data_IF_648516951614
#
_entry.id   IF_648516951614
#
_cell.length_a   1.000
_cell.length_b   1.000
_cell.length_c   1.000
_cell.angle_alpha   90.00
_cell.angle_beta   90.00
_cell.angle_gamma   90.00
#
_symmetry.space_group_name_H-M   'P 1'
#
loop_
_entity.id
_entity.type
_entity.pdbx_description
1 polymer ?
#
# COMPACT_ATOMS: atom_id res chain seq x y z
N UNK A 1 30.38 22.12 -59.32
CA UNK A 1 29.31 21.86 -58.51
C UNK A 1 29.05 19.99 -58.13
N UNK A 2 29.87 19.09 -58.62
CA UNK A 2 29.51 17.46 -58.25
C UNK A 2 30.93 17.50 -57.24
N UNK A 3 31.84 17.48 -57.19
CA UNK A 3 32.79 17.25 -56.18
C UNK A 3 32.26 17.87 -54.73
N UNK A 4 31.28 19.52 -54.38
CA UNK A 4 30.87 19.37 -53.63
C UNK A 4 29.49 18.39 -52.56
N UNK A 5 28.85 17.83 -53.73
CA UNK A 5 28.10 17.02 -53.33
C UNK A 5 28.72 15.47 -52.91
N UNK A 6 29.64 15.13 -53.54
CA UNK A 6 30.54 14.16 -52.99
C UNK A 6 30.72 14.16 -51.21
N UNK A 7 31.34 15.39 -50.92
CA UNK A 7 32.17 15.41 -49.82
C UNK A 7 30.57 15.99 -48.61
N UNK A 8 29.61 16.64 -49.26
CA UNK A 8 28.22 16.26 -48.69
C UNK A 8 27.77 15.28 -47.75
N UNK A 9 27.78 14.17 -49.26
CA UNK A 9 27.47 13.08 -49.06
C UNK A 9 28.27 11.83 -48.06
N UNK A 10 29.60 11.86 -48.05
CA UNK A 10 30.59 11.39 -47.23
C UNK A 10 30.15 11.86 -45.80
N UNK A 11 30.20 12.83 -45.73
CA UNK A 11 29.97 13.72 -44.45
C UNK A 11 28.00 13.25 -43.43
N UNK A 12 27.58 13.30 -44.24
CA UNK A 12 25.97 13.01 -43.53
C UNK A 12 25.89 11.37 -43.62
N UNK A 13 26.84 10.81 -44.44
CA UNK A 13 26.87 9.23 -43.83
C UNK A 13 27.36 8.73 -42.87
N UNK A 14 28.83 9.27 -42.24
CA UNK A 14 29.06 9.28 -41.04
C UNK A 14 28.72 10.04 -39.22
N UNK A 15 27.50 11.18 -39.65
CA UNK A 15 26.34 11.61 -39.12
C UNK A 15 25.37 10.46 -38.63
N UNK A 16 24.80 10.03 -40.13
CA UNK A 16 24.09 8.64 -39.88
C UNK A 16 24.64 7.87 -39.38
N UNK A 17 25.66 6.86 -39.37
CA UNK A 17 26.33 6.06 -38.85
C UNK A 17 26.58 6.11 -37.18
N UNK A 18 27.33 7.52 -37.09
CA UNK A 18 27.20 7.88 -35.38
C UNK A 18 26.05 8.05 -34.90
N UNK A 19 24.69 8.46 -35.46
CA UNK A 19 23.50 8.66 -34.96
C UNK A 19 22.82 7.25 -34.41
N UNK A 20 22.99 6.38 -35.53
CA UNK A 20 22.42 5.06 -35.41
C UNK A 20 22.96 4.54 -34.53
N UNK A 21 24.39 4.59 -33.71
CA UNK A 21 24.81 4.41 -32.42
C UNK A 21 24.37 5.03 -31.26
N UNK A 22 23.94 6.09 -31.51
CA UNK A 22 23.77 7.02 -29.98
C UNK A 22 21.92 6.37 -30.66
N UNK A 23 21.29 5.98 -31.11
CA UNK A 23 20.17 5.48 -30.90
C UNK A 23 20.09 4.57 -30.48
N UNK A 24 21.00 3.49 -31.22
CA UNK A 24 21.13 1.92 -30.53
C UNK A 24 21.49 2.22 -28.94
N UNK A 25 22.61 2.46 -27.94
CA UNK A 25 22.88 3.11 -27.21
C UNK A 25 21.40 3.67 -26.33
N UNK A 26 20.08 4.57 -26.58
CA UNK A 26 19.98 5.02 -26.27
C UNK A 26 18.76 3.98 -25.89
N UNK A 27 18.04 3.54 -26.89
CA UNK A 27 17.56 2.27 -26.82
C UNK A 27 18.11 0.84 -26.02
N UNK A 28 19.04 0.53 -25.33
CA UNK A 28 19.15 -0.27 -24.21
C UNK A 28 19.32 0.68 -23.39
N UNK A 29 19.60 1.72 -23.12
CA UNK A 29 19.49 2.27 -21.98
C UNK A 29 18.31 2.29 -21.40
N UNK A 30 17.60 2.64 -22.07
CA UNK A 30 15.67 2.68 -21.78
C UNK A 30 15.54 1.17 -21.98
N UNK A 31 15.62 0.18 -22.47
CA UNK A 31 15.06 -0.92 -22.12
C UNK A 31 16.17 -1.35 -20.62
N UNK A 32 16.55 -1.09 -20.33
CA UNK A 32 17.66 -1.24 -18.65
C UNK A 32 16.66 -0.75 -17.89
N UNK A 33 16.27 0.87 -18.14
CA UNK A 33 15.58 1.14 -16.75
C UNK A 33 14.37 0.81 -16.74
N UNK A 34 13.42 0.32 -17.77
CA UNK A 34 12.38 0.02 -18.22
C UNK A 34 12.28 -1.40 -17.39
N UNK A 35 13.22 -2.48 -17.02
CA UNK A 35 13.69 -3.44 -16.61
C UNK A 35 13.85 -3.47 -15.17
N UNK A 36 14.46 -2.32 -14.75
CA UNK A 36 15.16 -2.26 -13.47
C UNK A 36 14.26 -1.41 -12.39
N UNK A 37 12.87 -0.30 -13.10
CA UNK A 37 12.15 0.18 -12.54
C UNK A 37 11.30 -0.01 -11.53
N UNK A 38 10.62 -1.79 -11.44
CA UNK A 38 10.14 -1.98 -10.80
C UNK A 38 10.42 -2.11 -9.62
N UNK A 39 11.50 -2.34 -9.43
CA UNK A 39 12.77 -2.91 -8.27
C UNK A 39 12.92 -1.71 -7.24
N UNK A 40 13.39 -0.46 -8.52
CA UNK A 40 14.10 0.53 -7.59
C UNK A 40 12.47 1.64 -7.29
N UNK A 41 10.91 1.35 -7.85
CA UNK A 41 9.79 1.63 -7.45
C UNK A 41 9.38 0.80 -5.89
N UNK A 42 9.70 -0.34 -5.60
CA UNK A 42 9.27 -0.88 -4.69
C UNK A 42 10.63 -0.86 -3.70
N UNK A 43 11.75 -0.60 -3.76
CA UNK A 43 13.15 -0.32 -3.17
C UNK A 43 12.28 1.24 -2.36
N UNK A 44 11.84 2.41 -3.34
CA UNK A 44 11.78 3.74 -2.89
C UNK A 44 10.31 3.54 -2.03
N UNK A 45 9.56 2.63 -2.31
CA UNK A 45 8.16 2.95 -1.72
C UNK A 45 8.74 2.27 -0.02
N UNK A 46 9.81 0.91 0.60
CA UNK A 46 10.10 0.30 1.30
C UNK A 46 11.29 1.34 2.22
N UNK A 47 11.71 2.41 1.41
CA UNK A 47 12.27 3.57 2.13
C UNK A 47 11.75 4.61 2.63
N UNK A 48 10.57 4.78 1.96
CA UNK A 48 9.67 6.39 2.26
C UNK A 48 8.51 5.77 2.93
N UNK A 49 8.25 4.63 3.24
CA UNK A 49 6.47 3.92 3.94
C UNK A 49 6.22 5.15 5.05
N UNK A 50 7.63 5.64 6.20
CA UNK A 50 7.12 6.01 6.90
C UNK A 50 7.04 7.42 6.52
N UNK A 51 7.35 7.97 6.02
CA UNK A 51 7.68 9.43 5.05
C UNK A 51 5.79 9.67 5.01
N UNK A 52 5.77 8.67 4.04
CA UNK A 52 4.52 8.80 3.47
C UNK A 52 2.97 8.20 4.70
N UNK A 53 3.18 7.65 5.46
CA UNK A 53 2.71 7.45 6.50
C UNK A 53 2.22 8.43 6.92
N UNK A 54 3.21 9.67 7.79
CA UNK A 54 3.50 10.66 8.25
C UNK A 54 2.34 11.86 7.55
N UNK A 55 3.01 12.00 6.05
CA UNK A 55 2.22 12.53 5.29
C UNK A 55 0.63 12.57 5.05
N UNK A 56 0.13 10.83 4.78
CA UNK A 56 -0.99 10.58 5.05
C UNK A 56 -1.64 10.55 6.19
N UNK A 57 -1.23 10.96 7.11
CA UNK A 57 -1.79 10.83 8.60
C UNK A 57 -1.83 12.21 9.32
N UNK A 58 -1.30 13.33 8.67
CA UNK A 58 -0.76 14.73 9.13
C UNK A 58 -1.94 15.31 9.39
N UNK A 59 -3.42 14.94 8.88
CA UNK A 59 -4.59 15.76 9.27
C UNK A 59 -5.52 15.16 9.03
N UNK A 60 -6.84 15.51 9.57
CA UNK A 60 -7.82 14.35 9.52
C UNK A 60 -8.50 14.32 8.32
N UNK A 61 -8.11 15.78 7.03
CA UNK A 61 -8.68 16.09 6.22
C UNK A 61 -7.60 14.91 5.11
N UNK A 62 -6.83 14.92 5.05
CA UNK A 62 -5.64 14.04 4.53
C UNK A 62 -5.61 12.98 4.44
N UNK A 63 -5.78 12.61 5.70
CA UNK A 63 -6.10 11.38 5.92
C UNK A 63 -7.30 10.45 5.51
N UNK A 64 -8.23 11.24 5.73
CA UNK A 64 -9.97 10.99 4.89
C UNK A 64 -9.49 10.54 3.22
N UNK A 65 -8.92 12.17 2.59
CA UNK A 65 -8.09 11.66 1.60
C UNK A 65 -7.60 10.76 0.66
N UNK A 66 -6.49 10.24 1.56
CA UNK A 66 -5.49 9.19 1.52
C UNK A 66 -6.53 7.70 1.60
N UNK A 67 -7.67 7.40 2.68
CA UNK A 67 -8.38 6.41 2.90
C UNK A 67 -9.04 6.30 1.45
N UNK A 68 -9.89 7.41 1.19
CA UNK A 68 -10.84 7.97 0.10
C UNK A 68 -9.88 6.51 -0.96
N UNK A 69 -8.92 6.88 -1.36
CA UNK A 69 -8.17 6.91 -2.90
C UNK A 69 -7.66 4.80 -2.19
N UNK A 70 -7.15 4.84 -1.18
CA UNK A 70 -6.92 3.41 -0.87
C UNK A 70 -7.82 2.07 -0.98
N UNK A 71 -9.47 3.15 -1.26
CA UNK A 71 -10.56 2.27 -0.99
C UNK A 71 -10.66 1.79 -2.35
N UNK A 72 -10.05 2.63 -3.47
CA UNK A 72 -10.73 2.44 -4.90
C UNK A 72 -9.56 1.01 -5.48
N UNK A 73 -8.94 1.02 -5.00
CA UNK A 73 -7.56 -0.31 -5.20
C UNK A 73 -8.73 -1.16 -4.41
N UNK A 74 -9.55 -2.56 -4.84
CA UNK A 74 -9.92 -4.12 -4.67
C UNK A 74 -8.72 -5.05 -3.55
N UNK A 75 -7.33 -4.90 -3.53
CA UNK A 75 -6.87 -5.46 -2.26
C UNK A 75 -6.66 -4.80 -0.70
N UNK A 76 -6.24 -3.52 -1.21
CA UNK A 76 -6.31 -2.28 -0.10
C UNK A 76 -7.54 -2.28 0.42
N UNK A 77 -8.67 -2.29 -0.44
CA UNK A 77 -9.94 -1.90 0.20
C UNK A 77 -10.34 -3.23 1.49
N UNK A 78 -9.69 -4.85 0.81
CA UNK A 78 -10.08 -5.78 1.80
C UNK A 78 -9.23 -5.82 3.02
N UNK A 79 -8.08 -5.17 2.45
CA UNK A 79 -7.03 -5.25 3.78
C UNK A 79 -7.43 -4.23 4.79
N UNK A 80 -8.16 -3.03 4.64
CA UNK A 80 -8.32 -2.13 5.60
C UNK A 80 -9.50 -2.28 5.79
N UNK A 81 -10.87 -3.30 5.11
CA UNK A 81 -11.78 -3.84 5.92
C UNK A 81 -11.67 -4.94 7.13
N UNK A 82 -10.63 -5.76 6.33
CA UNK A 82 -10.19 -6.67 7.85
C UNK A 82 -9.79 -6.04 9.17
N UNK A 83 -8.67 -4.78 8.71
CA UNK A 83 -8.18 -3.95 9.71
C UNK A 83 -9.07 -3.64 10.81
N UNK A 84 -9.92 -2.64 10.07
CA UNK A 84 -11.23 -2.36 10.84
C UNK A 84 -12.24 -3.25 11.21
N UNK A 85 -12.51 -4.73 11.08
CA UNK A 85 -13.03 -5.25 11.56
C UNK A 85 -12.63 -6.29 12.64
N UNK A 86 -11.59 -6.61 12.47
CA UNK A 86 -10.10 -6.78 13.72
C UNK A 86 -10.64 -5.76 15.36
N UNK A 87 -10.17 -4.79 14.76
CA UNK A 87 -10.25 -3.58 15.78
C UNK A 87 -11.31 -3.78 16.18
N UNK A 88 -12.95 -3.49 14.98
CA UNK A 88 -14.24 -3.78 16.02
C UNK A 88 -14.06 -4.59 16.83
N UNK A 89 -14.55 -5.56 16.77
CA UNK A 89 -14.18 -7.37 17.44
C UNK A 89 -13.58 -6.84 18.37
N UNK A 90 -12.17 -6.72 18.57
CA UNK A 90 -11.38 -6.94 19.62
C UNK A 90 -11.82 -5.78 20.64
N UNK A 91 -12.34 -4.60 20.24
CA UNK A 91 -13.33 -3.86 20.92
C UNK A 91 -14.25 -4.14 21.57
N UNK A 92 -15.50 -4.86 20.75
CA UNK A 92 -16.24 -5.72 21.83
C UNK A 92 -15.98 -6.54 22.39
N UNK A 93 -14.82 -7.15 22.31
CA UNK A 93 -14.48 -8.49 22.84
C UNK A 93 -14.75 -7.75 24.42
N UNK A 94 -13.23 -6.86 24.71
CA UNK A 94 -12.80 -6.59 25.86
C UNK A 94 -14.13 -5.84 26.56
N UNK A 95 -15.14 -4.71 25.82
CA UNK A 95 -16.06 -4.04 26.90
C UNK A 95 -16.96 -4.96 27.25
N UNK A 96 -17.53 -6.42 26.70
CA UNK A 96 -18.35 -7.58 27.15
C UNK A 96 -17.73 -8.27 28.03
N UNK A 97 -16.27 -8.21 28.15
CA UNK A 97 -15.73 -8.73 29.28
C UNK A 97 -15.92 -7.93 30.71
N UNK A 98 -15.72 -6.55 30.16
CA UNK A 98 -15.98 -5.71 31.43
C UNK A 98 -17.42 -5.64 31.78
N UNK A 99 -18.25 -5.66 31.02
CA UNK A 99 -19.72 -5.86 31.34
C UNK A 99 -19.86 -6.96 32.04
N UNK A 100 -19.75 -8.15 31.84
CA UNK A 100 -20.33 -9.31 32.40
C UNK A 100 -19.29 -9.22 33.48
N UNK A 101 -18.21 -8.90 33.60
CA UNK A 101 -17.26 -9.12 35.41
C UNK A 101 -18.15 -7.67 35.85
N UNK A 102 -18.78 -6.92 35.46
CA UNK A 102 -19.78 -6.01 36.70
C UNK A 102 -20.72 -6.65 36.84
N UNK A 103 -21.09 -7.15 35.95
CA UNK A 103 -23.00 -8.25 36.25
C UNK A 103 -22.50 -9.22 37.35
N UNK A 104 -21.88 -9.66 36.67
CA UNK A 104 -21.31 -11.36 37.82
C UNK A 104 -20.62 -11.12 39.14
N UNK A 105 -20.28 -9.53 39.56
CA UNK A 105 -20.26 -9.24 40.96
C UNK A 105 -21.74 -8.59 41.48
N UNK A 106 -22.39 -8.31 40.46
CA UNK A 106 -23.84 -7.89 41.39
C UNK A 106 -24.87 -8.53 41.71
N UNK A 107 -25.13 -9.52 40.78
CA UNK A 107 -25.74 -10.79 40.69
C UNK A 107 -24.71 -12.02 40.03
N UNK A 108 -24.74 -12.54 41.27
CA UNK A 108 -23.96 -14.14 40.85
C UNK A 108 -24.24 -15.17 40.26
N UNK A 109 -25.74 -15.25 40.03
CA UNK A 109 -26.43 -16.13 39.42
C UNK A 109 -26.83 -16.13 37.22
N UNK A 110 -26.09 -14.34 37.67
CA UNK A 110 -25.93 -13.74 36.03
C UNK A 110 -25.36 -14.94 34.62
N UNK A 111 -26.16 -14.97 33.67
CA UNK A 111 -25.66 -15.47 32.80
C UNK A 111 -26.23 -14.49 31.23
N UNK A 112 -24.99 -14.51 31.04
CA UNK A 112 -25.44 -13.79 29.45
C UNK A 112 -26.56 -13.87 28.95
N UNK A 113 -27.45 -15.46 28.67
CA UNK A 113 -28.50 -15.98 28.27
C UNK A 113 -30.07 -14.92 29.05
N UNK A 114 -29.89 -15.23 29.94
CA UNK A 114 -30.64 -14.55 31.47
C UNK A 114 -30.95 -13.29 31.05
N UNK A 115 -29.71 -12.98 30.59
CA UNK A 115 -30.03 -10.60 30.33
C UNK A 115 -30.02 -10.62 29.32
N UNK A 116 -30.18 -11.32 28.05
CA UNK A 116 -30.54 -11.14 26.48
C UNK A 116 -29.24 -10.85 26.10
N UNK A 117 -28.18 -11.01 26.70
CA UNK A 117 -26.97 -10.06 26.38
C UNK A 117 -26.47 -11.10 24.98
N UNK A 118 -25.50 -11.10 24.46
CA UNK A 118 -24.47 -11.32 23.28
C UNK A 118 -23.61 -12.09 24.54
N UNK A 119 -23.24 -13.37 24.04
CA UNK A 119 -22.05 -14.47 24.31
C UNK A 119 -20.85 -13.24 24.48
N UNK A 120 -19.97 -13.61 25.46
CA UNK A 120 -18.37 -13.44 24.99
C UNK A 120 -18.11 -14.54 24.02
N UNK A 121 -17.48 -14.09 22.67
CA UNK A 121 -16.59 -14.90 21.77
C UNK A 121 -15.61 -15.47 22.87
N UNK A 122 -15.70 -17.07 22.44
CA UNK A 122 -14.55 -17.86 23.22
C UNK A 122 -12.84 -17.64 22.28
N UNK A 123 -13.14 -17.02 21.17
CA UNK A 123 -11.76 -17.41 19.93
C UNK A 123 -11.36 -15.84 20.17
N UNK A 124 -10.46 -15.75 20.32
CA UNK A 124 -9.54 -14.26 20.38
C UNK A 124 -9.51 -13.50 18.49
N UNK A 125 -9.88 -12.59 18.51
CA UNK A 125 -9.99 -12.07 17.18
C UNK A 125 -8.60 -12.11 16.62
N UNK A 126 -8.19 -12.58 15.44
CA UNK A 126 -6.99 -13.16 14.94
C UNK A 126 -6.47 -11.40 14.45
N UNK A 127 -5.19 -11.08 13.95
CA UNK A 127 -5.20 -9.72 13.55
C UNK A 127 -4.71 -10.49 12.21
N UNK A 128 -4.81 -9.80 11.15
CA UNK A 128 -4.71 -9.81 9.91
C UNK A 128 -3.44 -9.19 9.30
N UNK A 129 -2.04 -9.06 10.39
CA UNK A 129 -1.34 -8.92 10.22
C UNK A 129 -0.11 -8.75 11.67
N UNK A 130 1.08 -9.61 11.23
CA UNK A 130 1.92 -10.11 12.79
C UNK A 130 1.76 -8.33 13.64
N UNK A 131 1.50 -8.87 14.84
CA UNK A 131 1.63 -7.83 15.72
C UNK A 131 2.81 -8.08 16.51
N UNK A 132 4.44 -7.63 16.22
CA UNK A 132 5.25 -7.28 16.84
C UNK A 132 5.64 -7.31 17.93
#
# INVERSE_FOLDING_TARGET
MVGSLGVENTRLKEENDQLLDEVSEAKREMAKKEKDFPGLAAAWVEENKAEAARVMTATPEATMESFRFLYQEPEEKKLITAIGSFRFKSGQKKDRIASHRVLLKRDPDFSAASYGLAPIPEEEPTPPFPLD
#
